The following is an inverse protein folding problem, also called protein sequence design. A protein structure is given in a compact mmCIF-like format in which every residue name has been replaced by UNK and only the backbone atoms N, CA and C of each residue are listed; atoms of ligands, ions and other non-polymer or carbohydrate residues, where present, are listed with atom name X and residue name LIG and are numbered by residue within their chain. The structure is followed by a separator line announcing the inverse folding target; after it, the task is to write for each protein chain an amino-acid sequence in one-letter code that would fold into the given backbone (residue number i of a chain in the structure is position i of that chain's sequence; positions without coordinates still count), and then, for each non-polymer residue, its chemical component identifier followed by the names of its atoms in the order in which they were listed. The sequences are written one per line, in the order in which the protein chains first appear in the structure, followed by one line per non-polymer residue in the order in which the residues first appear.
data_IF_714739738569
#
_entry.id   IF_714739738569
#
_cell.length_a   1.000
_cell.length_b   1.000
_cell.length_c   1.000
_cell.angle_alpha   90.00
_cell.angle_beta   90.00
_cell.angle_gamma   90.00
#
_symmetry.space_group_name_H-M   'P 1'
#
loop_
_entity.id
_entity.type
_entity.pdbx_description
1 polymer ?
#
# COMPACT_ATOMS: atom_id res chain seq x y z
N UNK A 1 -0.96 -6.66 13.66
CA UNK A 1 -1.59 -6.86 14.44
C UNK A 1 -3.51 -6.53 14.11
N UNK A 2 -3.77 -6.97 13.25
CA UNK A 2 -5.66 -6.44 12.79
C UNK A 2 -6.05 -6.58 14.21
N UNK A 3 -6.23 -5.45 15.05
CA UNK A 3 -7.35 -6.14 15.66
C UNK A 3 -8.96 -6.24 15.40
N UNK A 4 -8.99 -8.01 15.12
CA UNK A 4 -10.16 -8.30 14.34
C UNK A 4 -11.48 -7.80 15.01
N UNK A 5 -12.20 -6.44 14.26
CA UNK A 5 -13.57 -6.23 14.61
C UNK A 5 -14.62 -7.39 14.81
N UNK A 6 -14.51 -8.38 15.98
CA UNK A 6 -15.52 -9.24 15.78
C UNK A 6 -16.52 -9.17 16.44
N UNK A 7 -17.90 -9.08 15.94
CA UNK A 7 -19.22 -8.93 16.41
C UNK A 7 -19.28 -9.23 17.49
N UNK A 8 -18.86 -8.01 18.74
CA UNK A 8 -19.31 -8.43 20.41
C UNK A 8 -21.26 -8.76 20.86
N UNK A 9 -21.13 -8.93 21.69
CA UNK A 9 -22.37 -9.48 22.10
C UNK A 9 -23.59 -8.35 22.01
N UNK A 10 -23.01 -7.54 22.14
CA UNK A 10 -23.84 -6.29 22.03
C UNK A 10 -24.24 -5.58 20.37
N UNK A 11 -23.19 -5.52 19.54
CA UNK A 11 -23.59 -5.47 18.30
C UNK A 11 -24.09 -6.42 17.75
N UNK A 12 -24.04 -7.67 17.84
CA UNK A 12 -24.98 -8.98 17.93
C UNK A 12 -26.79 -8.47 18.22
N UNK A 13 -26.85 -8.43 19.42
CA UNK A 13 -27.99 -7.91 19.79
C UNK A 13 -28.85 -6.45 18.65
N UNK A 14 -27.71 -5.50 18.81
CA UNK A 14 -28.27 -4.26 17.93
C UNK A 14 -28.28 -4.37 16.11
N UNK A 15 -27.38 -5.60 16.06
CA UNK A 15 -27.93 -6.24 14.28
C UNK A 15 -29.27 -6.70 14.18
N UNK A 16 -29.50 -7.78 14.83
CA UNK A 16 -30.23 -8.38 15.09
C UNK A 16 -31.81 -7.46 15.30
N UNK A 17 -31.94 -6.24 15.81
CA UNK A 17 -33.17 -4.77 15.87
C UNK A 17 -33.10 -3.83 14.95
N UNK A 18 -32.60 -4.45 13.76
CA UNK A 18 -32.33 -3.88 12.94
C UNK A 18 -33.61 -3.29 12.16
N UNK A 19 -34.35 -2.66 11.20
CA UNK A 19 -35.64 -2.64 10.79
C UNK A 19 -35.45 -3.00 9.35
N UNK A 20 -36.02 -2.83 8.34
CA UNK A 20 -35.69 -3.79 6.72
C UNK A 20 -34.65 -2.33 5.96
N UNK A 21 -34.69 -0.96 6.12
CA UNK A 21 -34.10 -0.41 5.58
C UNK A 21 -32.54 -0.20 6.18
N UNK A 22 -32.19 -0.18 8.08
CA UNK A 22 -31.30 -0.15 8.65
C UNK A 22 -30.11 -1.45 8.47
N UNK A 23 -30.94 -2.27 8.27
CA UNK A 23 -30.62 -3.84 6.91
C UNK A 23 -30.02 -3.69 6.38
N UNK A 24 -30.68 -3.15 5.28
CA UNK A 24 -30.15 -3.16 3.56
C UNK A 24 -28.80 -1.61 3.74
N UNK A 25 -28.74 -0.78 4.71
CA UNK A 25 -28.33 -0.03 5.07
C UNK A 25 -26.66 -0.41 5.65
N UNK A 26 -26.69 -1.16 6.45
CA UNK A 26 -26.12 -2.06 6.72
C UNK A 26 -25.22 -3.04 5.75
N UNK A 27 -25.72 -3.59 5.28
CA UNK A 27 -25.19 -4.35 3.97
C UNK A 27 -24.52 -3.66 2.95
N UNK A 28 -24.97 -2.45 2.47
CA UNK A 28 -24.40 -1.63 1.64
C UNK A 28 -22.81 -1.36 2.49
N UNK A 29 -23.18 -0.77 3.85
CA UNK A 29 -21.93 -0.34 3.93
C UNK A 29 -20.66 -1.96 4.50
N UNK A 30 -21.37 -2.72 4.78
CA UNK A 30 -20.28 -3.80 4.67
C UNK A 30 -19.73 -3.80 3.17
N UNK A 31 -20.14 -4.10 2.54
CA UNK A 31 -20.05 -4.17 1.21
C UNK A 31 -18.81 -2.46 0.55
N UNK A 32 -18.92 -1.66 0.90
CA UNK A 32 -18.18 -0.64 0.40
C UNK A 32 -16.98 -0.71 1.36
N UNK A 33 -17.44 -0.88 2.98
CA UNK A 33 -15.81 -1.20 3.47
C UNK A 33 -14.48 -1.95 3.30
N UNK A 34 -15.27 -3.04 2.98
CA UNK A 34 -14.60 -4.47 2.50
C UNK A 34 -13.95 -4.63 1.08
N UNK A 35 -14.90 -3.20 -0.39
CA UNK A 35 -14.07 -2.75 -1.32
C UNK A 35 -13.21 -2.00 -1.07
N UNK A 36 -13.11 -0.82 -0.10
CA UNK A 36 -12.16 0.75 0.63
C UNK A 36 -10.95 -0.67 0.82
N UNK A 37 -10.97 -1.54 1.77
CA UNK A 37 -9.98 -2.15 2.48
C UNK A 37 -9.09 -2.99 1.87
N UNK A 38 -10.13 -3.89 0.34
CA UNK A 38 -9.75 -4.48 -0.46
C UNK A 38 -8.30 -3.65 -1.71
N UNK A 39 -8.86 -2.50 -1.44
CA UNK A 39 -8.33 -1.22 -2.83
C UNK A 39 -7.13 -0.74 -1.92
N UNK A 40 -7.47 -0.40 -0.37
CA UNK A 40 -5.92 0.19 0.50
C UNK A 40 -5.14 -0.86 0.89
N UNK A 41 -5.19 -2.40 0.47
CA UNK A 41 -4.44 -3.62 0.64
C UNK A 41 -3.67 -3.79 -0.83
N UNK A 42 -4.55 -3.58 -1.78
CA UNK A 42 -3.95 -3.66 -3.32
C UNK A 42 -3.36 -2.48 -3.33
N UNK A 43 -3.37 -1.46 -3.16
CA UNK A 43 -2.58 0.12 -3.13
C UNK A 43 -1.08 -0.45 -2.36
N UNK A 44 -1.61 -0.53 -0.83
CA UNK A 44 -0.56 -1.19 -0.14
C UNK A 44 0.97 -1.73 -0.47
N UNK A 45 -0.08 -2.91 -1.27
CA UNK A 45 0.88 -4.18 -1.86
C UNK A 45 1.38 -3.80 -2.83
N UNK A 46 0.99 -2.98 -4.22
CA UNK A 46 1.38 -1.92 -4.94
C UNK A 46 2.52 -1.16 -4.51
N UNK A 47 2.22 0.03 -3.39
CA UNK A 47 3.39 0.39 -2.68
C UNK A 47 4.34 0.13 -2.35
N UNK A 48 4.34 -1.29 -1.78
CA UNK A 48 5.42 -1.94 -1.58
C UNK A 48 6.45 -3.04 -2.16
N UNK A 49 5.43 -3.04 -3.66
CA UNK A 49 6.04 -3.91 -4.86
C UNK A 49 6.63 -2.61 -6.37
N UNK A 50 5.91 -1.31 -6.08
CA UNK A 50 6.42 -0.50 -6.86
C UNK A 50 6.84 0.81 -5.48
N UNK A 51 7.92 0.43 -4.68
CA UNK A 51 8.51 0.96 -4.28
C UNK A 51 9.76 1.40 -5.55
N UNK A 52 9.05 2.05 -6.62
CA UNK A 52 10.25 2.83 -7.84
C UNK A 52 11.04 3.42 -6.57
N UNK A 53 12.65 2.51 -7.07
CA UNK A 53 13.71 3.41 -6.53
C UNK A 53 13.45 4.76 -7.20
N UNK A 54 13.74 5.71 -5.92
CA UNK A 54 14.04 6.99 -6.62
C UNK A 54 15.46 7.24 -6.98
N UNK A 55 15.63 7.30 -8.05
CA UNK A 55 16.88 7.32 -8.75
C UNK A 55 18.03 8.26 -8.41
N UNK A 56 16.63 9.91 -8.15
CA UNK A 56 17.25 11.05 -7.76
C UNK A 56 18.03 10.98 -6.56
N UNK A 57 17.46 9.98 -5.39
CA UNK A 57 18.05 9.72 -4.30
C UNK A 57 18.92 8.72 -3.85
N UNK A 58 19.18 8.02 -5.20
CA UNK A 58 20.21 6.99 -5.20
C UNK A 58 21.21 7.93 -5.81
N UNK A 59 21.44 8.79 -6.70
CA UNK A 59 22.26 9.75 -7.14
C UNK A 59 23.07 10.48 -5.89
N UNK A 60 22.15 11.41 -5.12
CA UNK A 60 22.91 11.75 -4.02
C UNK A 60 23.47 11.02 -3.18
N UNK A 61 23.12 9.85 -2.76
CA UNK A 61 23.59 8.64 -2.46
C UNK A 61 25.14 8.28 -2.38
N UNK A 62 25.31 8.10 -4.02
CA UNK A 62 26.44 7.73 -4.48
C UNK A 62 27.20 9.10 -4.77
N UNK A 63 27.18 10.21 -4.69
CA UNK A 63 27.88 11.31 -5.32
C UNK A 63 28.10 11.59 -3.46
N UNK A 64 27.56 10.84 -2.03
CA UNK A 64 28.27 11.11 -0.45
C UNK A 64 29.23 10.16 -0.46
N UNK A 65 29.65 9.45 -1.42
CA UNK A 65 30.67 8.34 -1.51
C UNK A 65 31.75 9.12 -1.65
N UNK A 66 32.60 9.03 -1.43
CA UNK A 66 34.41 9.18 -1.34
C UNK A 66 34.83 8.33 -2.73
N UNK A 67 34.74 9.16 -4.05
CA UNK A 67 35.84 8.29 -4.69
C UNK A 67 34.63 8.27 -6.10
N UNK A 68 33.15 8.09 -5.69
CA UNK A 68 32.47 8.61 -6.86
C UNK A 68 31.77 9.79 -7.29
N UNK A 69 32.16 10.01 -8.69
CA UNK A 69 31.72 11.69 -8.86
C UNK A 69 30.82 11.55 -9.54
N UNK A 70 30.15 12.25 -10.28
CA UNK A 70 29.19 12.17 -11.84
C UNK A 70 28.83 11.28 -12.06
N UNK A 71 29.90 11.15 -13.13
CA UNK A 71 29.87 10.47 -14.24
C UNK A 71 29.96 8.73 -13.82
N UNK A 72 30.81 8.45 -12.56
CA UNK A 72 30.67 7.32 -12.25
C UNK A 72 29.00 6.58 -11.45
N UNK A 73 28.38 7.95 -10.71
CA UNK A 73 27.34 7.78 -10.13
C UNK A 73 26.03 7.68 -11.65
N UNK A 74 26.17 8.28 -12.71
CA UNK A 74 25.31 8.10 -14.01
C UNK A 74 25.60 6.57 -14.26
N UNK A 75 26.49 6.21 -14.60
CA UNK A 75 27.06 5.00 -14.85
C UNK A 75 26.45 3.85 -13.83
N UNK A 76 26.24 3.84 -12.98
CA UNK A 76 25.68 3.01 -12.01
C UNK A 76 24.41 3.24 -11.75
N UNK A 77 23.73 4.51 -12.18
CA UNK A 77 22.40 4.62 -11.60
C UNK A 77 21.71 3.90 -13.55
N UNK A 78 22.47 4.38 -14.60
CA UNK A 78 22.25 3.41 -16.15
C UNK A 78 21.95 1.85 -15.64
N UNK A 79 23.40 0.75 -15.28
CA UNK A 79 22.99 -0.13 -14.80
C UNK A 79 22.15 -0.25 -13.94
N UNK A 80 21.48 0.38 -12.73
CA UNK A 80 20.62 -0.03 -12.22
C UNK A 80 18.93 -0.25 -12.67
N UNK A 81 18.83 0.62 -13.84
CA UNK A 81 17.97 1.13 -14.55
C UNK A 81 17.48 -0.50 -15.08
N UNK A 82 18.51 -0.71 -16.09
CA UNK A 82 18.72 -2.02 -16.71
C UNK A 82 18.75 -3.21 -16.43
N UNK A 83 18.92 -3.08 -14.83
CA UNK A 83 18.31 -4.50 -14.34
C UNK A 83 16.86 -4.49 -13.96
N UNK A 84 16.41 -3.39 -13.78
CA UNK A 84 14.82 -3.04 -13.00
C UNK A 84 13.81 -2.93 -14.16
N UNK A 85 14.26 -2.82 -15.48
CA UNK A 85 13.49 -2.87 -16.73
C UNK A 85 13.54 -4.38 -17.50
N UNK A 86 14.54 -5.29 -17.18
CA UNK A 86 14.62 -6.85 -17.41
C UNK A 86 13.88 -7.61 -16.54
N UNK A 87 13.09 -7.27 -15.56
CA UNK A 87 12.51 -7.76 -14.37
C UNK A 87 11.27 -7.76 -14.55
#
# INVERSE_FOLDING_TARGET
MAKQQLINRTKYKDIKRYDHNQMEQFARSLYESGLKDGAAQAIAKTESSKKQMDFDLLTEKLLSIKGIGAVKAEQIVSVVKEVMENE
#
